data_IF_022966450752
#
_entry.id   IF_022966450752
#
_cell.length_a   1.000
_cell.length_b   1.000
_cell.length_c   1.000
_cell.angle_alpha   90.00
_cell.angle_beta   90.00
_cell.angle_gamma   90.00
#
_symmetry.space_group_name_H-M   'P 1'
#
loop_
_entity.id
_entity.type
_entity.pdbx_description
1 polymer ?
#
# COMPACT_ATOMS: atom_id res chain seq x y z
N UNK A 1 -7.79 9.28 12.40
CA UNK A 1 -6.83 8.62 11.79
C UNK A 1 -7.22 7.88 10.16
N UNK A 2 -6.46 7.93 9.41
CA UNK A 2 -6.70 7.27 8.03
C UNK A 2 -5.37 6.65 7.67
N UNK A 3 -5.38 5.83 6.49
CA UNK A 3 -3.91 5.12 6.05
C UNK A 3 -3.30 4.12 7.20
N UNK A 4 -2.32 4.87 7.18
CA UNK A 4 -0.88 3.39 7.80
C UNK A 4 -1.77 3.49 9.30
N UNK A 5 -2.14 4.12 10.41
CA UNK A 5 -2.45 3.89 11.64
C UNK A 5 -3.75 3.42 11.64
N UNK A 6 -5.02 3.13 10.73
CA UNK A 6 -5.73 2.21 10.02
C UNK A 6 -5.42 0.71 10.49
N UNK A 7 -4.15 0.66 9.13
CA UNK A 7 -3.81 -0.92 9.04
C UNK A 7 -2.98 -1.28 10.69
N UNK A 8 -2.62 -0.50 11.49
CA UNK A 8 -1.64 -0.55 12.54
C UNK A 8 -2.61 -1.02 13.66
N UNK A 9 -3.83 -0.04 13.45
CA UNK A 9 -4.84 -0.23 14.32
C UNK A 9 -5.47 -1.79 14.29
N UNK A 10 -6.15 -2.13 13.52
CA UNK A 10 -6.26 -3.38 12.54
C UNK A 10 -5.28 -4.61 12.92
N UNK A 11 -3.99 -4.52 12.58
CA UNK A 11 -3.33 -5.56 13.25
C UNK A 11 -2.59 -5.76 14.23
N UNK A 12 -3.35 -4.82 15.10
CA UNK A 12 -2.78 -4.84 16.77
C UNK A 12 -4.43 -5.16 17.21
N UNK A 13 -5.35 -5.02 17.07
CA UNK A 13 -6.18 -5.89 17.42
C UNK A 13 -6.83 -6.95 16.60
N UNK A 14 -6.39 -7.34 15.87
CA UNK A 14 -6.69 -8.37 14.81
C UNK A 14 -5.45 -9.57 14.59
N UNK A 15 -4.99 -10.23 15.14
CA UNK A 15 -4.17 -11.21 14.89
C UNK A 15 -4.03 -12.34 13.84
N UNK A 16 -4.84 -12.22 13.84
CA UNK A 16 -5.77 -13.41 12.24
C UNK A 16 -5.92 -12.71 10.75
N UNK A 17 -4.94 -11.37 10.73
CA UNK A 17 -4.42 -10.26 9.82
C UNK A 17 -3.42 -10.53 9.44
N UNK A 18 -2.66 -10.49 8.46
CA UNK A 18 -1.48 -9.80 7.98
C UNK A 18 -1.49 -9.22 6.86
N UNK A 19 -0.15 -7.82 6.77
CA UNK A 19 0.07 -7.56 5.24
C UNK A 19 0.57 -8.38 4.61
N UNK A 20 0.12 -8.37 3.24
CA UNK A 20 0.67 -9.93 2.25
C UNK A 20 1.08 -7.97 1.19
N UNK A 21 2.80 -7.76 1.29
CA UNK A 21 2.35 -7.02 0.21
C UNK A 21 2.71 -7.15 -1.27
N UNK A 22 1.99 -6.96 -2.38
CA UNK A 22 1.88 -6.91 -3.31
C UNK A 22 3.36 -7.47 -4.23
N UNK A 23 3.29 -7.95 -5.03
CA UNK A 23 4.22 -8.73 -6.06
C UNK A 23 4.30 -7.27 -6.72
N UNK A 24 5.88 -6.84 -6.40
CA UNK A 24 6.59 -5.37 -7.23
C UNK A 24 6.20 -5.65 -8.70
N UNK A 25 6.58 -6.93 -9.12
CA UNK A 25 6.14 -6.83 -10.93
C UNK A 25 4.87 -6.43 -11.55
N UNK A 26 4.08 -5.94 -10.23
CA UNK A 26 2.34 -6.21 -10.73
C UNK A 26 2.42 -4.71 -10.54
N UNK A 27 2.94 -4.27 -10.22
CA UNK A 27 2.90 -2.37 -10.29
C UNK A 27 3.62 -1.81 -11.27
N UNK A 28 3.13 -0.73 -11.95
CA UNK A 28 4.17 0.13 -12.85
C UNK A 28 4.54 0.46 -12.12
N UNK A 29 5.60 0.75 -13.43
CA UNK A 29 7.20 1.37 -13.09
C UNK A 29 7.12 2.45 -12.57
N UNK A 30 7.90 2.65 -11.28
CA UNK A 30 8.19 3.77 -10.93
C UNK A 30 7.08 3.92 -9.53
N UNK A 31 5.88 2.88 -9.65
CA UNK A 31 5.20 2.33 -8.47
C UNK A 31 5.81 2.02 -6.94
N UNK A 32 6.41 2.00 -6.52
CA UNK A 32 7.36 0.96 -5.11
C UNK A 32 6.04 0.75 -4.11
N UNK A 33 6.27 -0.74 -3.47
CA UNK A 33 6.23 -1.44 -2.20
C UNK A 33 6.95 -0.60 -1.31
N UNK A 34 6.36 -0.03 -0.39
CA UNK A 34 7.02 0.20 0.53
C UNK A 34 7.39 -0.38 1.26
N UNK A 35 8.68 -0.30 2.55
CA UNK A 35 9.45 -1.49 3.30
C UNK A 35 8.16 -1.91 4.58
N UNK A 36 7.32 -1.39 4.61
CA UNK A 36 6.14 -2.00 5.56
C UNK A 36 5.31 -2.87 4.75
N UNK A 37 5.08 -2.81 3.42
CA UNK A 37 4.51 -3.79 2.45
C UNK A 37 3.43 -3.49 1.71
N UNK A 38 2.96 -1.79 2.12
CA UNK A 38 1.99 -1.30 1.63
C UNK A 38 2.40 -0.72 0.26
N UNK A 39 1.48 -0.08 -0.67
CA UNK A 39 1.76 0.88 -1.46
C UNK A 39 1.21 2.50 -1.17
N UNK A 40 2.07 3.28 -1.72
CA UNK A 40 1.51 4.76 -2.00
C UNK A 40 1.66 5.49 -2.90
N UNK A 41 0.67 6.08 -3.79
CA UNK A 41 0.67 7.08 -5.25
C UNK A 41 0.80 8.24 -4.43
N UNK A 42 1.99 8.88 -4.82
CA UNK A 42 1.63 10.41 -4.85
C UNK A 42 1.30 10.88 -6.26
N UNK A 43 0.73 12.33 -6.18
CA UNK A 43 0.27 12.76 -7.51
C UNK A 43 1.52 12.78 -8.71
N UNK A 44 2.45 13.43 -8.36
CA UNK A 44 3.46 13.20 -9.58
C UNK A 44 4.14 12.11 -9.58
N UNK A 45 4.14 10.84 -9.23
CA UNK A 45 4.58 9.54 -9.52
C UNK A 45 4.01 8.98 -10.97
N UNK A 46 4.75 8.72 -11.64
CA UNK A 46 4.83 8.23 -13.38
C UNK A 46 4.14 9.49 -14.26
N UNK A 47 4.42 10.97 -13.97
CA UNK A 47 4.12 11.94 -14.57
C UNK A 47 4.18 11.77 -16.26
N UNK A 48 5.04 10.96 -16.71
CA UNK A 48 5.05 10.94 -17.96
C UNK A 48 3.91 10.28 -18.97
N UNK A 49 3.15 9.17 -17.90
CA UNK A 49 2.00 8.26 -17.55
C UNK A 49 0.92 9.06 -18.19
N UNK A 50 0.83 10.12 -17.36
CA UNK A 50 -0.37 11.23 -16.97
C UNK A 50 -0.17 11.51 -15.51
N UNK A 51 0.39 10.82 -14.49
CA UNK A 51 0.34 11.42 -13.18
C UNK A 51 -0.14 9.77 -12.13
N UNK A 52 -0.36 10.01 -11.24
CA UNK A 52 -1.17 9.11 -10.44
C UNK A 52 -2.39 10.45 -9.53
N UNK A 53 -3.38 9.79 -8.53
CA UNK A 53 -3.69 10.28 -7.44
C UNK A 53 -3.29 9.59 -6.08
N UNK A 54 -3.34 10.93 -5.22
CA UNK A 54 -3.21 10.34 -3.94
C UNK A 54 -3.72 9.42 -3.28
N UNK A 55 -3.08 8.20 -3.04
CA UNK A 55 -3.74 6.56 -2.38
C UNK A 55 -2.66 6.12 -1.56
N UNK A 56 -3.91 4.85 -0.40
CA UNK A 56 -2.41 4.59 0.30
C UNK A 56 -3.69 3.31 0.60
N UNK A 57 -2.72 2.04 -0.24
CA UNK A 57 -3.32 0.59 -0.24
C UNK A 57 -2.23 -0.33 0.75
N UNK A 58 -3.28 -0.92 1.28
CA UNK A 58 -2.47 -1.89 1.96
C UNK A 58 -3.56 -3.62 1.51
N UNK A 59 -2.84 -4.56 1.10
CA UNK A 59 -3.37 -5.39 0.74
C UNK A 59 -2.95 -6.65 2.15
N UNK A 60 -4.27 -7.02 2.83
CA UNK A 60 -4.20 -8.05 3.83
C UNK A 60 -4.95 -9.67 3.33
N UNK A 61 -4.46 -10.72 4.12
CA UNK A 61 -4.24 -11.75 4.13
C UNK A 61 -5.12 -12.10 5.66
N UNK A 62 -6.17 -13.29 5.46
CA UNK A 62 -6.31 -13.86 7.04
C UNK A 62 -6.39 -14.80 7.16
N UNK A 63 -5.83 -15.58 7.95
CA UNK A 63 -5.55 -17.35 8.42
C UNK A 63 -6.33 -17.84 8.79
#
# INVERSE_FOLDING_TARGET
AEGERQVETLLAARPDYAIAPPDASLLPAGVPVAAQGWVRTLPGMIADEGGCDGFFIARLTRS
#
